data_IF_453011218148
#
_entry.id   IF_453011218148
#
_cell.length_a   1.000
_cell.length_b   1.000
_cell.length_c   1.000
_cell.angle_alpha   90.00
_cell.angle_beta   90.00
_cell.angle_gamma   90.00
#
_symmetry.space_group_name_H-M   'P 1'
#
loop_
_entity.id
_entity.type
_entity.pdbx_description
1 polymer ?
#
# COMPACT_ATOMS: atom_id res chain seq x y z
N UNK A 1 -20.38 -8.67 8.65
CA UNK A 1 -18.79 -9.84 8.35
C UNK A 1 -18.00 -9.13 8.47
N UNK A 2 -17.43 -7.95 7.14
CA UNK A 2 -16.36 -6.85 7.40
C UNK A 2 -16.10 -6.21 8.98
N UNK A 3 -17.11 -5.78 9.31
CA UNK A 3 -17.35 -4.97 10.59
C UNK A 3 -17.09 -5.63 11.79
N UNK A 4 -16.85 -6.76 11.09
CA UNK A 4 -16.37 -7.88 12.59
C UNK A 4 -15.05 -8.10 12.12
N UNK A 5 -14.47 -8.12 11.41
CA UNK A 5 -13.20 -7.95 10.66
C UNK A 5 -11.77 -6.97 11.34
N UNK A 6 -11.41 -7.65 12.42
CA UNK A 6 -10.30 -6.55 12.91
C UNK A 6 -9.43 -5.91 11.95
N UNK A 7 -9.22 -6.74 11.15
CA UNK A 7 -7.59 -6.46 10.13
C UNK A 7 -8.27 -5.37 9.15
N UNK A 8 -9.48 -5.57 8.59
CA UNK A 8 -10.25 -4.74 7.88
C UNK A 8 -10.34 -2.87 8.64
N UNK A 9 -11.28 -3.63 10.06
CA UNK A 9 -11.55 -2.00 10.62
C UNK A 9 -10.10 -1.28 11.10
N UNK A 10 -9.28 -2.28 11.69
CA UNK A 10 -7.79 -1.53 11.94
C UNK A 10 -7.39 -0.17 10.63
N UNK A 11 -6.94 -1.09 9.28
CA UNK A 11 -7.35 -0.30 7.93
C UNK A 11 -8.26 0.83 7.59
N UNK A 12 -9.05 0.34 7.53
CA UNK A 12 -10.41 1.95 7.48
C UNK A 12 -10.54 2.65 8.28
N UNK A 13 -10.30 2.36 9.94
CA UNK A 13 -9.77 3.27 10.68
C UNK A 13 -8.68 4.42 10.71
N UNK A 14 -7.69 3.44 10.06
CA UNK A 14 -6.46 4.25 9.75
C UNK A 14 -6.56 5.84 8.59
N UNK A 15 -7.40 4.97 7.49
CA UNK A 15 -7.45 5.63 6.45
C UNK A 15 -8.48 6.56 6.90
N UNK A 16 -9.31 6.83 8.08
CA UNK A 16 -10.26 7.53 7.93
C UNK A 16 -9.37 8.76 8.91
N UNK A 17 -8.42 8.28 9.67
CA UNK A 17 -7.46 9.15 10.33
C UNK A 17 -7.10 10.10 9.68
N UNK A 18 -6.09 9.47 8.75
CA UNK A 18 -5.23 10.07 7.99
C UNK A 18 -5.49 11.25 6.36
N UNK A 19 -7.17 10.63 5.84
CA UNK A 19 -7.41 11.33 4.69
C UNK A 19 -8.77 12.35 5.19
N UNK A 20 -8.83 13.23 4.87
CA UNK A 20 -10.12 14.35 5.04
C UNK A 20 -11.02 14.00 3.86
N UNK A 21 -10.85 14.31 2.85
CA UNK A 21 -11.72 14.06 0.99
C UNK A 21 -11.16 13.04 0.49
N UNK A 22 -10.30 12.79 0.33
CA UNK A 22 -9.91 11.02 -0.46
C UNK A 22 -11.13 9.78 -0.01
N UNK A 23 -11.57 9.84 -1.60
CA UNK A 23 -12.49 8.29 -1.05
C UNK A 23 -12.00 6.80 -0.83
N UNK A 24 -10.27 7.05 -0.66
CA UNK A 24 -9.65 5.93 0.11
C UNK A 24 -10.06 5.38 1.40
N UNK A 25 -10.40 6.80 1.45
CA UNK A 25 -11.59 6.23 3.18
C UNK A 25 -12.38 5.67 3.42
N UNK A 26 -13.41 5.58 2.26
CA UNK A 26 -14.35 4.92 2.46
C UNK A 26 -14.40 3.45 2.22
N UNK A 27 -14.77 2.78 3.29
CA UNK A 27 -15.34 1.73 3.33
C UNK A 27 -15.78 0.71 2.10
N UNK A 28 -15.16 0.22 0.95
CA UNK A 28 -15.21 -0.17 -0.15
C UNK A 28 -16.54 -1.32 0.03
N UNK A 29 -16.77 -2.07 1.08
CA UNK A 29 -17.73 -2.81 1.34
C UNK A 29 -19.04 -2.28 1.84
N UNK A 30 -18.92 -1.00 2.15
CA UNK A 30 -20.23 -0.02 2.22
C UNK A 30 -20.42 -0.53 3.86
N UNK A 31 -22.10 0.18 3.83
CA UNK A 31 -22.70 0.05 5.12
C UNK A 31 -24.09 -0.44 4.68
N UNK A 32 -24.75 -1.47 5.76
CA UNK A 32 -26.28 -1.87 5.40
C UNK A 32 -26.79 -0.84 4.89
N UNK A 33 -27.19 0.46 5.03
CA UNK A 33 -27.78 1.93 4.60
C UNK A 33 -27.51 1.85 3.01
N UNK A 34 -26.01 2.06 2.84
CA UNK A 34 -25.37 2.35 1.67
C UNK A 34 -26.04 1.13 0.34
N UNK A 35 -25.82 -0.20 0.83
CA UNK A 35 -26.13 -0.91 0.11
C UNK A 35 -27.69 -1.24 -0.03
N UNK A 36 -28.20 -1.30 0.61
CA UNK A 36 -29.49 -0.67 0.70
C UNK A 36 -30.26 0.40 -0.29
N UNK A 37 -29.39 1.02 -0.85
CA UNK A 37 -29.94 2.22 -1.95
C UNK A 37 -29.51 1.38 -3.16
N UNK A 38 -28.54 0.05 -3.47
CA UNK A 38 -28.14 -0.37 -4.42
C UNK A 38 -28.96 -1.09 -5.32
N UNK A 39 -29.36 0.01 -6.58
CA UNK A 39 -30.64 -0.81 -7.07
C UNK A 39 -29.91 -1.72 -9.31
N UNK A 40 -30.83 -2.55 -9.21
CA UNK A 40 -30.33 -2.85 -10.70
C UNK A 40 -30.12 -2.09 -11.25
N UNK A 41 -30.74 -0.68 -11.75
CA UNK A 41 -30.35 -0.01 -12.86
C UNK A 41 -28.69 1.31 -12.10
N UNK A 42 -28.31 1.21 -11.32
CA UNK A 42 -26.96 2.03 -10.58
C UNK A 42 -25.94 0.61 -10.95
N UNK A 43 -26.16 -0.90 -10.50
CA UNK A 43 -25.28 -1.47 -11.38
C UNK A 43 -24.95 -1.94 -12.70
N UNK A 44 -26.36 -1.72 -13.57
CA UNK A 44 -26.14 -1.83 -14.83
C UNK A 44 -25.17 -0.32 -15.22
N UNK A 45 -25.37 0.79 -14.85
CA UNK A 45 -24.87 2.05 -14.96
C UNK A 45 -23.51 1.63 -14.87
N UNK A 46 -23.10 1.97 -13.61
CA UNK A 46 -21.88 1.32 -13.20
C UNK A 46 -21.10 0.37 -14.18
N UNK A 47 -21.73 -0.64 -14.82
CA UNK A 47 -21.22 -1.83 -15.89
C UNK A 47 -21.31 -1.13 -17.20
N UNK A 48 -22.32 -0.05 -17.57
CA UNK A 48 -21.65 0.11 -18.64
C UNK A 48 -20.77 1.55 -18.75
N UNK A 49 -20.05 1.86 -17.61
CA UNK A 49 -19.18 3.03 -18.13
C UNK A 49 -17.68 2.51 -17.27
N UNK A 50 -17.87 1.51 -16.71
CA UNK A 50 -16.11 1.05 -16.32
C UNK A 50 -15.78 -0.28 -17.23
N UNK A 51 -17.10 -1.43 -17.54
CA UNK A 51 -16.71 -2.78 -18.48
C UNK A 51 -16.81 -2.57 -19.49
N UNK A 52 -15.77 -1.91 -20.12
CA UNK A 52 -15.47 -1.03 -21.86
C UNK A 52 -14.32 -1.90 -21.78
N UNK A 53 -13.96 -2.60 -22.87
CA UNK A 53 -12.80 -3.00 -23.58
C UNK A 53 -11.68 -1.79 -23.60
N UNK A 54 -12.37 -0.80 -24.43
CA UNK A 54 -10.84 0.52 -23.91
C UNK A 54 -10.63 0.89 -21.99
N UNK A 55 -10.95 0.48 -21.16
CA UNK A 55 -10.69 0.59 -20.01
C UNK A 55 -10.22 -1.00 -19.25
N UNK A 56 -10.26 -1.90 -20.28
CA UNK A 56 -9.58 -3.18 -19.70
C UNK A 56 -8.35 -3.71 -20.39
N UNK A 57 -7.14 -4.65 -19.81
CA UNK A 57 -6.20 -4.76 -19.99
C UNK A 57 -6.18 -6.47 -19.88
N UNK A 58 -5.95 -7.65 -20.59
CA UNK A 58 -5.75 -9.12 -20.83
C UNK A 58 -4.03 -9.30 -20.72
N UNK A 59 -4.06 -10.04 -19.40
CA UNK A 59 -2.53 -10.11 -19.32
C UNK A 59 -3.01 -11.51 -19.22
N UNK A 60 -1.68 -12.35 -19.87
CA UNK A 60 -1.59 -14.24 -19.73
C UNK A 60 -0.35 -14.28 -19.50
N UNK A 61 0.32 -15.12 -18.64
CA UNK A 61 1.26 -15.27 -18.14
C UNK A 61 1.93 -17.28 -17.86
N UNK A 62 2.59 -17.88 -18.86
CA UNK A 62 2.65 -19.07 -18.38
C UNK A 62 3.30 -19.24 -19.91
N UNK A 63 3.15 -20.68 -19.98
CA UNK A 63 3.74 -21.81 -21.04
C UNK A 63 3.06 -21.63 -22.26
N UNK A 64 2.88 -20.52 -23.43
CA UNK A 64 1.38 -20.10 -23.51
C UNK A 64 1.86 -19.48 -25.23
N UNK A 65 1.41 -19.63 -26.57
CA UNK A 65 2.04 -19.19 -27.75
C UNK A 65 1.14 -17.93 -27.81
N UNK A 66 1.50 -16.79 -27.53
CA UNK A 66 1.34 -15.30 -27.49
C UNK A 66 0.16 -15.14 -28.64
N UNK A 67 0.96 -15.35 -30.08
CA UNK A 67 0.05 -15.31 -31.22
C UNK A 67 -1.28 -16.13 -31.13
N UNK A 68 -1.76 -17.40 -30.74
CA UNK A 68 -2.93 -18.08 -30.36
C UNK A 68 -3.62 -16.95 -29.09
N UNK A 69 -2.57 -16.24 -28.46
CA UNK A 69 -4.28 -15.78 -27.40
C UNK A 69 -4.29 -14.97 -27.92
N UNK A 70 -3.54 -13.70 -28.92
CA UNK A 70 -4.20 -12.52 -29.43
C UNK A 70 -5.13 -13.46 -30.57
N UNK A 71 -4.89 -14.00 -31.22
CA UNK A 71 -6.19 -14.68 -32.36
C UNK A 71 -7.64 -15.09 -31.24
N UNK A 72 -7.46 -16.02 -30.49
CA UNK A 72 -8.82 -15.65 -29.52
C UNK A 72 -9.38 -14.72 -28.61
N UNK A 73 -8.43 -13.98 -28.76
CA UNK A 73 -9.17 -12.56 -28.43
C UNK A 73 -9.64 -11.71 -28.64
N UNK A 74 -8.93 -11.89 -30.39
CA UNK A 74 -9.50 -10.77 -31.63
C UNK A 74 -10.87 -11.91 -32.10
N UNK A 75 -10.88 -13.35 -31.93
CA UNK A 75 -12.17 -14.28 -32.28
C UNK A 75 -13.78 -13.18 -31.47
N UNK A 76 -12.94 -13.37 -29.67
CA UNK A 76 -13.99 -13.16 -28.72
C UNK A 76 -14.49 -12.09 -28.51
N UNK A 77 -13.43 -11.16 -28.64
CA UNK A 77 -13.80 -9.90 -27.95
C UNK A 77 -14.50 -8.93 -28.91
N UNK A 78 -15.30 -8.43 -29.03
CA UNK A 78 -15.96 -7.94 -30.29
C UNK A 78 -15.70 -6.47 -29.76
N UNK A 79 -15.70 -5.63 -31.19
CA UNK A 79 -15.33 -3.75 -31.21
C UNK A 79 -16.73 -3.34 -30.27
N UNK A 80 -15.93 -2.66 -29.27
CA UNK A 80 -16.92 -1.20 -28.67
C UNK A 80 -16.77 -0.30 -28.92
N UNK A 81 -17.91 0.85 -28.69
CA UNK A 81 -17.40 2.09 -28.70
C UNK A 81 -16.79 2.24 -27.09
N UNK A 82 -16.13 3.25 -27.71
CA UNK A 82 -15.13 3.68 -26.42
C UNK A 82 -15.85 4.89 -25.76
N UNK A 83 -15.71 4.17 -23.96
CA UNK A 83 -16.47 5.26 -22.97
C UNK A 83 -14.75 5.30 -22.45
N UNK A 84 -15.08 6.55 -22.26
CA UNK A 84 -14.14 7.11 -21.19
C UNK A 84 -14.83 7.72 -19.58
N UNK A 85 -14.21 6.91 -18.81
CA UNK A 85 -14.50 7.29 -17.40
C UNK A 85 -13.45 8.09 -16.61
N UNK A 86 -13.42 9.26 -16.25
CA UNK A 86 -12.78 10.24 -15.73
C UNK A 86 -12.45 10.40 -14.17
N UNK A 87 -11.57 10.00 -13.71
CA UNK A 87 -11.21 10.21 -12.25
C UNK A 87 -10.85 11.38 -11.56
N UNK A 88 -12.30 11.86 -11.25
CA UNK A 88 -11.99 13.02 -10.49
C UNK A 88 -12.14 13.17 -9.07
N UNK A 89 -11.11 13.25 -8.23
CA UNK A 89 -10.52 13.05 -7.04
C UNK A 89 -10.61 14.69 -6.22
N UNK A 90 -11.22 14.93 -5.12
CA UNK A 90 -11.50 16.27 -4.43
C UNK A 90 -9.50 16.31 -4.08
N UNK A 91 -9.48 17.57 -3.78
CA UNK A 91 -8.36 18.27 -3.50
C UNK A 91 -8.09 17.90 -1.76
N UNK A 92 -7.04 17.02 -1.50
CA UNK A 92 -7.10 16.36 -0.15
C UNK A 92 -5.28 17.15 0.24
N UNK A 93 -6.03 17.79 1.55
CA UNK A 93 -5.25 18.57 2.65
C UNK A 93 -4.30 17.62 2.99
N UNK A 94 -2.54 18.13 2.87
CA UNK A 94 -1.49 17.39 3.55
C UNK A 94 -1.85 16.92 5.36
N UNK A 95 -1.90 17.91 5.75
CA UNK A 95 -2.37 17.75 7.13
C UNK A 95 -3.69 16.14 7.41
N UNK A 96 -3.41 15.54 8.58
CA UNK A 96 -4.34 14.13 8.98
C UNK A 96 -5.23 15.18 9.55
N UNK A 97 -6.36 13.95 9.93
CA UNK A 97 -7.69 14.16 10.29
C UNK A 97 -7.35 13.87 12.10
N UNK A 98 -7.06 12.92 12.56
CA UNK A 98 -6.87 12.93 13.76
C UNK A 98 -5.73 12.33 14.21
N UNK A 99 -5.12 12.14 15.32
CA UNK A 99 -3.76 11.64 15.30
C UNK A 99 -3.96 10.30 16.02
N UNK A 100 -4.95 10.02 16.64
CA UNK A 100 -5.15 8.72 17.02
C UNK A 100 -7.17 8.08 17.10
N UNK A 101 -7.09 6.82 16.80
CA UNK A 101 -8.52 6.47 16.46
C UNK A 101 -8.20 4.87 17.34
N UNK A 102 -9.64 4.74 18.36
CA UNK A 102 -9.43 3.36 18.31
C UNK A 102 -10.90 2.88 18.94
N UNK A 103 -11.08 1.47 18.54
CA UNK A 103 -11.94 0.76 18.41
C UNK A 103 -11.80 -0.78 19.14
N UNK A 104 -12.75 -0.96 19.71
CA UNK A 104 -12.73 -2.20 20.67
C UNK A 104 -13.89 -3.44 19.76
N UNK A 105 -13.16 -4.56 19.64
CA UNK A 105 -13.49 -5.66 18.65
C UNK A 105 -12.88 -7.16 20.25
N UNK A 106 -13.46 -8.41 19.08
CA UNK A 106 -13.36 -9.31 19.23
C UNK A 106 -12.06 -10.15 19.26
N UNK A 107 -10.98 -9.34 19.59
CA UNK A 107 -9.53 -9.84 19.41
C UNK A 107 -8.97 -10.04 20.90
N UNK A 108 -8.23 -11.42 21.12
CA UNK A 108 -7.60 -11.50 21.76
C UNK A 108 -6.10 -10.60 22.26
N UNK A 109 -5.25 -10.05 20.91
CA UNK A 109 -4.53 -9.19 21.33
C UNK A 109 -4.81 -7.78 20.52
N UNK A 110 -4.51 -6.93 21.67
CA UNK A 110 -4.13 -5.39 20.70
C UNK A 110 -3.81 -5.54 19.50
N UNK A 111 -4.55 -4.82 17.94
CA UNK A 111 -3.95 -4.82 16.86
C UNK A 111 -3.33 -3.34 16.47
N UNK A 112 -2.41 -2.78 15.91
CA UNK A 112 -2.38 -1.51 15.51
C UNK A 112 -2.53 -1.25 13.97
N UNK A 113 -2.37 -0.10 13.52
CA UNK A 113 -2.01 0.21 12.59
C UNK A 113 -1.05 1.63 12.78
N UNK A 114 -0.10 2.01 12.26
CA UNK A 114 0.61 3.25 12.32
C UNK A 114 1.03 3.82 10.51
N UNK A 115 0.79 5.24 10.28
CA UNK A 115 0.52 5.34 8.79
C UNK A 115 0.88 6.68 8.72
N UNK A 116 2.20 7.24 8.02
CA UNK A 116 2.97 8.58 7.65
C UNK A 116 1.85 8.71 6.65
N UNK A 117 1.00 9.57 6.50
CA UNK A 117 0.54 10.29 5.00
C UNK A 117 1.59 11.41 4.33
N UNK A 118 1.45 10.79 3.03
CA UNK A 118 2.60 11.87 2.19
C UNK A 118 1.94 13.19 1.82
N UNK A 119 2.88 13.97 0.91
CA UNK A 119 1.81 15.09 0.51
C UNK A 119 0.68 15.26 -0.42
N UNK A 120 0.00 15.61 -0.64
CA UNK A 120 -1.32 15.32 -0.74
C UNK A 120 -1.43 16.04 -2.67
N UNK A 121 -1.77 15.41 -3.25
CA UNK A 121 -1.96 16.17 -5.04
C UNK A 121 -1.17 14.82 -6.04
N UNK A 122 -0.58 13.57 -5.25
CA UNK A 122 0.66 13.13 -6.11
C UNK A 122 -0.71 12.33 -6.93
N UNK A 123 0.22 12.49 -7.99
CA UNK A 123 -0.68 11.32 -9.17
C UNK A 123 -0.25 10.09 -8.68
N UNK A 124 -0.61 8.66 -9.25
CA UNK A 124 0.48 7.70 -9.17
C UNK A 124 2.00 7.73 -8.65
N UNK A 125 2.31 7.69 -7.56
CA UNK A 125 3.83 7.13 -7.45
C UNK A 125 4.75 6.50 -8.44
N UNK A 126 5.48 7.17 -8.37
CA UNK A 126 6.59 6.69 -10.13
C UNK A 126 7.42 5.14 -9.50
N UNK A 127 8.03 4.35 -10.17
CA UNK A 127 8.25 3.39 -10.09
C UNK A 127 10.03 3.95 -9.00
N UNK A 128 10.77 4.83 -9.38
CA UNK A 128 12.05 5.22 -9.05
C UNK A 128 11.23 5.28 -7.30
N UNK A 129 10.15 6.22 -7.01
CA UNK A 129 9.88 6.63 -5.61
C UNK A 129 9.51 5.38 -5.08
N UNK A 130 8.80 4.21 -5.57
CA UNK A 130 8.22 2.96 -5.30
C UNK A 130 9.39 1.91 -4.73
N UNK A 131 10.51 2.18 -5.24
CA UNK A 131 11.70 1.61 -5.07
C UNK A 131 12.39 2.10 -4.03
N UNK A 132 12.59 3.15 -3.94
CA UNK A 132 13.24 3.73 -2.64
C UNK A 132 12.11 3.76 -1.24
N UNK A 133 11.43 3.95 -1.33
CA UNK A 133 10.05 3.81 -0.16
C UNK A 133 11.06 2.12 0.19
N UNK A 134 10.71 1.50 -0.79
CA UNK A 134 11.23 -0.27 -0.66
C UNK A 134 12.33 -0.43 0.39
N UNK A 135 13.62 0.18 -0.08
CA UNK A 135 14.59 0.08 0.31
C UNK A 135 14.66 0.92 1.95
N UNK A 136 14.24 1.86 1.99
CA UNK A 136 13.73 2.79 3.16
C UNK A 136 13.28 2.15 3.97
N UNK A 137 11.95 1.26 3.74
CA UNK A 137 11.12 0.30 4.45
C UNK A 137 12.02 -1.23 5.15
N UNK A 138 12.30 -1.62 3.59
CA UNK A 138 13.69 -2.50 4.39
C UNK A 138 14.55 -2.00 5.05
N UNK A 139 15.56 -1.19 5.54
CA UNK A 139 16.46 -0.85 6.51
C UNK A 139 15.83 -0.49 7.55
N UNK A 140 14.57 -0.10 8.04
CA UNK A 140 14.11 0.35 9.01
C UNK A 140 13.30 -0.12 9.73
N UNK A 141 12.57 -1.48 8.95
CA UNK A 141 11.44 -2.63 9.61
C UNK A 141 11.53 -3.99 9.20
N UNK A 142 12.61 -4.19 8.16
CA UNK A 142 12.65 -5.80 8.02
C UNK A 142 13.01 -6.14 9.24
N UNK A 143 13.27 -7.84 9.21
CA UNK A 143 13.65 -8.68 10.46
C UNK A 143 15.15 -8.42 10.52
N UNK A 144 15.81 -7.72 9.55
CA UNK A 144 17.12 -7.77 10.05
C UNK A 144 17.20 -6.23 10.68
N UNK A 145 16.02 -5.02 10.92
CA UNK A 145 16.16 -3.80 11.40
C UNK A 145 16.77 -3.99 12.81
N UNK A 146 17.32 -3.01 13.24
CA UNK A 146 17.39 -2.82 14.84
C UNK A 146 15.91 -2.54 15.33
N UNK A 147 15.33 -1.64 14.67
CA UNK A 147 14.25 -1.75 15.16
C UNK A 147 13.39 -2.84 15.29
N UNK A 148 13.06 -4.05 14.55
CA UNK A 148 12.79 -4.91 14.65
C UNK A 148 12.76 -6.06 15.59
N UNK A 149 14.40 -6.02 15.91
CA UNK A 149 14.63 -6.74 16.90
C UNK A 149 14.53 -6.47 18.37
N UNK A 150 14.59 -4.48 18.56
CA UNK A 150 14.45 -3.94 19.34
C UNK A 150 12.65 -4.26 20.04
N UNK A 151 11.76 -4.13 19.09
CA UNK A 151 10.34 -4.50 19.34
C UNK A 151 9.70 -5.83 19.98
N UNK A 152 10.86 -6.72 19.18
CA UNK A 152 10.95 -8.45 19.23
C UNK A 152 10.96 -8.75 21.02
N UNK A 153 12.37 -8.02 21.00
CA UNK A 153 13.13 -7.96 22.40
C UNK A 153 12.00 -8.11 23.87
N UNK A 154 11.50 -6.84 23.48
CA UNK A 154 10.38 -6.31 24.49
C UNK A 154 9.09 -6.56 24.27
N UNK A 155 8.86 -7.85 23.62
CA UNK A 155 7.40 -8.36 23.25
C UNK A 155 6.36 -7.81 23.24
N UNK A 156 6.72 -6.33 21.74
CA UNK A 156 5.68 -5.82 21.96
C UNK A 156 5.22 -5.89 20.40
N UNK A 157 6.08 -7.05 19.45
CA UNK A 157 5.51 -7.54 18.45
C UNK A 157 5.71 -9.17 18.35
N UNK A 158 5.15 -9.93 17.60
CA UNK A 158 5.33 -11.01 17.36
C UNK A 158 6.06 -11.73 15.98
N UNK A 159 6.50 -12.60 15.44
CA UNK A 159 7.20 -12.77 14.17
C UNK A 159 6.76 -12.80 13.03
N UNK A 160 5.16 -12.97 13.10
CA UNK A 160 4.37 -13.27 12.16
C UNK A 160 3.10 -12.24 11.79
N UNK A 161 2.70 -11.17 13.04
CA UNK A 161 2.40 -9.96 12.73
C UNK A 161 2.38 -8.92 12.14
N UNK A 162 4.23 -8.78 12.36
CA UNK A 162 4.50 -7.32 12.73
C UNK A 162 5.06 -7.00 10.74
N UNK A 163 5.12 -5.75 10.26
CA UNK A 163 5.56 -5.66 8.98
C UNK A 163 4.72 -4.28 8.98
N UNK A 164 5.76 -3.69 7.71
CA UNK A 164 5.84 -2.49 7.06
C UNK A 164 4.82 -2.45 5.44
N UNK A 165 4.42 -1.02 4.75
CA UNK A 165 3.60 -1.44 3.63
C UNK A 165 3.79 -0.11 3.05
N UNK A 166 4.06 0.11 2.25
CA UNK A 166 3.64 1.46 1.03
C UNK A 166 2.59 1.34 0.29
N UNK A 167 1.53 2.22 1.15
CA UNK A 167 0.35 2.08 0.90
C UNK A 167 0.15 2.90 -0.73
N UNK A 168 -0.60 2.95 -1.74
CA UNK A 168 0.16 4.22 -2.72
C UNK A 168 -1.42 3.90 -3.87
N UNK A 169 -1.81 4.33 -4.29
CA UNK A 169 -2.57 5.01 -5.25
C UNK A 169 -2.85 6.05 -5.83
N UNK A 170 -3.86 6.74 -7.20
CA UNK A 170 -4.05 7.65 -7.65
C UNK A 170 -4.34 8.97 -6.51
N UNK A 171 -3.41 9.65 -6.24
CA UNK A 171 -3.72 10.73 -5.32
C UNK A 171 -3.79 10.70 -4.02
N UNK A 172 -3.19 9.43 -3.55
CA UNK A 172 -2.92 8.88 -1.76
C UNK A 172 -1.70 7.81 -1.84
N UNK A 173 -1.17 8.18 -0.91
CA UNK A 173 0.24 7.32 -0.36
C UNK A 173 0.67 7.66 0.98
N UNK A 174 0.95 6.47 1.44
CA UNK A 174 1.29 6.53 2.94
C UNK A 174 1.83 5.17 3.41
N UNK A 175 3.30 5.29 4.25
CA UNK A 175 3.81 4.31 4.65
C UNK A 175 3.07 3.99 6.42
N UNK A 176 2.81 2.49 5.82
CA UNK A 176 2.19 2.07 6.99
C UNK A 176 2.80 0.55 8.18
N UNK A 177 3.07 0.90 9.04
CA UNK A 177 3.40 -0.16 9.82
C UNK A 177 2.29 -0.87 10.63
N UNK A 178 1.91 -2.15 10.60
CA UNK A 178 1.41 -2.87 11.36
C UNK A 178 1.65 -4.00 12.23
N UNK A 179 0.74 -4.69 13.30
CA UNK A 179 1.16 -5.47 13.87
C UNK A 179 0.14 -5.86 14.68
N UNK A 180 0.17 -6.91 15.19
CA UNK A 180 -0.34 -7.12 17.10
C UNK A 180 0.66 -6.54 17.99
N UNK A 181 -0.02 -5.75 18.93
CA UNK A 181 1.22 -5.72 20.07
C UNK A 181 0.10 -5.52 21.76
N UNK A 182 0.40 -6.06 22.64
CA UNK A 182 -0.12 -5.96 24.11
C UNK A 182 0.18 -4.46 24.42
N UNK A 183 0.98 -3.95 24.25
CA UNK A 183 0.99 -2.30 24.21
C UNK A 183 1.25 -1.22 23.15
N UNK A 184 0.63 -1.12 22.14
CA UNK A 184 -0.10 -0.74 21.04
C UNK A 184 0.86 0.78 20.77
N UNK A 185 0.51 1.64 22.00
CA UNK A 185 1.04 3.17 22.11
C UNK A 185 2.76 2.87 22.22
N UNK A 186 3.07 2.29 22.80
CA UNK A 186 4.69 1.72 22.81
C UNK A 186 5.37 1.10 21.64
N UNK A 187 4.87 0.54 21.08
CA UNK A 187 5.08 0.00 20.15
C UNK A 187 5.08 1.48 18.43
N UNK A 188 4.19 1.98 18.44
CA UNK A 188 4.12 2.93 17.76
C UNK A 188 5.16 4.08 18.35
N UNK A 189 5.20 4.17 19.49
CA UNK A 189 6.11 5.00 20.14
C UNK A 189 7.82 4.90 19.37
N UNK A 190 8.27 3.38 19.62
CA UNK A 190 9.41 3.21 19.84
C UNK A 190 9.51 3.43 17.82
N UNK A 191 8.82 3.36 17.20
CA UNK A 191 8.57 3.23 15.38
C UNK A 191 8.60 4.50 14.81
N UNK A 192 8.26 5.54 15.82
CA UNK A 192 7.94 7.50 15.05
C UNK A 192 9.89 7.43 15.97
N UNK A 193 10.15 6.95 17.04
CA UNK A 193 11.48 7.50 17.60
C UNK A 193 12.54 6.36 16.47
N UNK A 194 12.22 5.37 15.84
CA UNK A 194 13.43 5.06 14.90
C UNK A 194 13.22 5.41 13.82
N UNK A 195 12.34 6.17 13.20
CA UNK A 195 12.21 7.17 12.11
C UNK A 195 12.90 8.22 12.41
N UNK A 196 12.48 9.23 13.28
CA UNK A 196 13.31 10.62 13.83
C UNK A 196 14.85 10.33 13.54
N UNK A 197 15.76 9.10 14.39
CA UNK A 197 16.45 8.90 14.18
C UNK A 197 17.39 8.66 12.84
N UNK A 198 16.92 7.78 12.08
CA UNK A 198 17.28 7.43 10.69
C UNK A 198 16.96 9.28 9.79
N UNK A 199 15.97 10.00 9.99
CA UNK A 199 16.01 11.10 9.52
C UNK A 199 17.47 11.88 10.00
N UNK A 200 17.84 11.89 11.24
CA UNK A 200 18.74 12.41 11.66
C UNK A 200 20.37 11.96 11.32
N UNK A 201 20.30 11.01 11.10
CA UNK A 201 21.73 10.07 10.68
C UNK A 201 21.73 9.60 9.34
N UNK A 202 20.62 9.57 8.31
CA UNK A 202 20.59 9.06 7.23
C UNK A 202 20.92 7.46 7.25
N UNK A 203 20.25 6.96 6.04
CA UNK A 203 20.76 5.54 5.55
C UNK A 203 22.43 5.58 5.13
N UNK A 204 23.07 4.48 6.00
CA UNK A 204 24.26 4.29 5.92
C UNK A 204 24.92 3.58 5.02
N UNK A 205 25.81 3.46 4.02
CA UNK A 205 26.53 2.81 2.80
C UNK A 205 25.99 1.25 2.88
N UNK A 206 26.23 0.83 4.42
CA UNK A 206 25.93 -1.01 4.61
C UNK A 206 24.81 -1.29 4.78
N UNK A 207 23.68 -0.16 5.29
CA UNK A 207 22.23 -0.38 5.72
C UNK A 207 21.88 -0.88 3.97
N UNK A 208 22.13 0.67 3.19
CA UNK A 208 21.49 0.73 1.90
C UNK A 208 22.02 -0.34 1.04
N UNK A 209 23.49 -1.10 1.40
CA UNK A 209 24.04 -2.40 0.58
C UNK A 209 22.76 -3.10 0.63
N UNK A 210 22.84 -3.79 1.63
CA UNK A 210 21.88 -4.82 2.27
C UNK A 210 20.91 -4.76 1.32
N UNK A 211 20.28 -3.43 2.17
CA UNK A 211 18.35 -3.61 1.81
C UNK A 211 17.96 -3.45 0.00
N UNK A 212 19.15 -3.05 -0.72
CA UNK A 212 18.81 -2.91 -2.12
C UNK A 212 18.97 -4.10 -2.35
N UNK A 213 20.17 -5.15 -1.90
CA UNK A 213 19.98 -6.34 -2.33
C UNK A 213 19.00 -7.55 -2.05
N UNK A 214 18.16 -7.35 -0.98
CA UNK A 214 16.82 -7.96 -0.09
C UNK A 214 15.61 -7.16 -1.51
N UNK A 215 15.43 -6.07 -1.78
CA UNK A 215 14.75 -6.12 -1.89
C UNK A 215 14.87 -5.85 -3.88
N UNK A 216 15.94 -6.23 -4.45
CA UNK A 216 15.74 -6.32 -6.17
C UNK A 216 15.92 -8.40 -5.88
N UNK A 217 16.43 -8.96 -4.92
CA UNK A 217 16.53 -9.97 -4.70
C UNK A 217 14.71 -10.80 -4.89
N UNK A 218 13.80 -10.26 -3.60
CA UNK A 218 12.47 -10.19 -3.96
C UNK A 218 11.66 -9.87 -5.22
N UNK A 219 11.88 -8.24 -5.46
CA UNK A 219 11.89 -8.49 -7.02
C UNK A 219 11.82 -9.33 -8.47
N UNK A 220 13.27 -10.16 -8.12
CA UNK A 220 13.46 -10.91 -9.39
C UNK A 220 13.00 -12.45 -8.64
N UNK A 221 12.34 -12.46 -7.55
CA UNK A 221 11.77 -13.81 -6.89
C UNK A 221 10.10 -13.52 -7.36
N UNK A 222 9.66 -12.72 -8.07
CA UNK A 222 8.54 -12.55 -7.44
C UNK A 222 8.27 -13.05 -9.09
N UNK A 223 9.06 -13.30 -10.30
CA UNK A 223 8.98 -13.66 -11.42
C UNK A 223 9.57 -15.14 -11.75
N UNK A 224 9.61 -16.17 -10.57
CA UNK A 224 9.26 -17.10 -10.28
C UNK A 224 7.66 -17.93 -10.45
N UNK A 225 7.13 -16.88 -10.05
CA UNK A 225 5.29 -17.11 -10.24
C UNK A 225 4.61 -16.55 -11.39
N UNK A 226 3.88 -17.38 -12.08
CA UNK A 226 3.01 -16.95 -13.26
C UNK A 226 2.14 -15.82 -12.88
N UNK A 227 1.44 -16.34 -11.84
CA UNK A 227 -0.25 -15.36 -11.39
C UNK A 227 0.79 -13.97 -10.78
N UNK A 228 1.95 -13.62 -9.63
CA UNK A 228 2.80 -12.82 -9.65
C UNK A 228 2.81 -11.88 -10.57
N UNK A 229 3.50 -12.25 -11.37
CA UNK A 229 3.70 -11.94 -12.74
C UNK A 229 2.80 -11.03 -13.45
N UNK A 230 2.15 -11.91 -13.67
CA UNK A 230 0.39 -11.60 -14.66
C UNK A 230 0.18 -10.13 -14.02
N UNK A 231 -0.23 -10.30 -12.49
CA UNK A 231 -0.48 -9.68 -11.61
C UNK A 231 -0.18 -8.04 -11.74
N UNK A 232 1.38 -8.47 -11.40
CA UNK A 232 2.14 -7.28 -11.49
C UNK A 232 2.37 -6.31 -12.88
N UNK A 233 2.41 -7.29 -13.82
CA UNK A 233 2.05 -6.42 -14.95
C UNK A 233 1.14 -5.84 -15.42
N UNK A 234 -0.08 -6.10 -14.85
CA UNK A 234 -1.67 -5.45 -14.88
C UNK A 234 -1.81 -4.37 -13.89
N UNK A 235 -0.78 -4.38 -12.79
CA UNK A 235 -1.02 -3.18 -12.15
C UNK A 235 0.07 -2.17 -12.24
N UNK A 236 0.85 -2.32 -12.54
CA UNK A 236 1.54 -1.49 -13.27
C UNK A 236 1.45 -0.96 -14.50
N UNK A 237 0.71 -1.17 -15.48
CA UNK A 237 0.27 -1.02 -17.06
C UNK A 237 -1.09 0.19 -16.56
N UNK A 238 -1.73 -0.17 -15.21
CA UNK A 238 -2.84 0.57 -14.99
C UNK A 238 -1.96 1.96 -14.30
N UNK A 239 -1.34 1.74 -13.96
CA UNK A 239 -0.10 3.02 -13.14
C UNK A 239 0.60 3.61 -14.49
N UNK A 240 0.96 3.02 -15.86
CA UNK A 240 1.35 3.63 -16.45
C UNK A 240 2.81 3.63 -16.80
N UNK A 241 3.00 2.65 -16.16
CA UNK A 241 5.04 1.85 -16.49
C UNK A 241 4.71 0.71 -16.81
N UNK A 242 6.26 -0.11 -17.00
CA UNK A 242 6.29 -1.69 -17.17
C UNK A 242 6.95 -2.04 -15.60
N UNK A 243 6.34 -3.21 -15.82
CA UNK A 243 6.96 -4.03 -14.42
C UNK A 243 8.46 -4.17 -14.70
N UNK A 244 8.96 -4.65 -16.12
CA UNK A 244 10.63 -3.90 -16.50
C UNK A 244 11.20 -2.77 -16.25
N UNK A 245 10.67 -1.67 -16.12
CA UNK A 245 10.77 -0.21 -15.52
C UNK A 245 11.33 -0.11 -13.74
N UNK A 246 10.38 -1.14 -13.34
CA UNK A 246 10.36 -1.10 -12.11
C UNK A 246 11.65 -1.79 -11.58
N UNK A 247 11.66 -2.97 -12.43
CA UNK A 247 12.88 -3.77 -12.06
C UNK A 247 13.86 -3.14 -12.31
N UNK A 248 14.60 -2.69 -13.45
CA UNK A 248 15.50 -2.01 -13.66
C UNK A 248 15.58 -0.60 -12.55
N UNK A 249 14.70 0.19 -12.06
CA UNK A 249 14.80 1.11 -10.96
C UNK A 249 15.13 0.28 -9.68
N UNK A 250 15.18 -0.78 -9.56
CA UNK A 250 15.47 -1.44 -8.29
C UNK A 250 17.28 -2.07 -8.14
N UNK A 251 17.43 -2.01 -9.65
CA UNK A 251 18.99 -2.49 -9.89
C UNK A 251 19.78 -0.62 -10.09
N UNK A 252 19.00 0.02 -10.22
CA UNK A 252 19.84 1.41 -10.33
C UNK A 252 19.79 2.07 -9.21
N UNK A 253 18.63 1.91 -8.37
CA UNK A 253 18.76 3.31 -6.96
C UNK A 253 19.86 3.42 -6.37
N UNK A 254 20.34 4.44 -6.08
CA UNK A 254 21.20 4.85 -5.31
C UNK A 254 20.94 5.44 -3.97
N UNK A 255 22.22 5.42 -3.04
CA UNK A 255 22.15 5.72 -1.68
C UNK A 255 21.31 7.45 -1.28
N UNK A 256 22.14 7.97 -2.35
CA UNK A 256 21.67 9.83 -2.64
C UNK A 256 20.37 9.76 -2.67
N UNK A 257 19.38 9.07 -3.54
CA UNK A 257 18.31 8.60 -4.28
C UNK A 257 16.80 8.08 -3.08
N UNK A 258 18.25 7.43 -2.01
CA UNK A 258 17.49 6.74 -0.92
C UNK A 258 17.09 7.76 0.22
N UNK A 259 17.97 8.58 0.73
CA UNK A 259 18.17 9.85 1.54
C UNK A 259 17.02 10.96 0.79
N UNK A 260 17.67 11.40 -0.30
CA UNK A 260 16.33 12.47 -0.74
C UNK A 260 14.87 12.23 -0.11
N UNK A 261 14.86 10.62 -0.65
CA UNK A 261 13.47 10.14 -0.47
C UNK A 261 12.89 10.02 0.94
N UNK A 262 13.66 9.95 1.79
CA UNK A 262 13.37 9.55 2.94
C UNK A 262 12.89 11.02 4.13
N UNK A 263 13.67 12.38 3.00
CA UNK A 263 13.50 13.60 3.88
C UNK A 263 11.97 13.92 2.92
N UNK A 264 11.31 13.23 2.64
CA UNK A 264 9.45 13.34 1.71
C UNK A 264 8.96 12.71 2.77
N UNK A 265 9.24 11.57 3.24
CA UNK A 265 8.21 10.39 4.07
C UNK A 265 8.33 10.78 5.33
N UNK A 266 7.90 9.36 6.36
CA UNK A 266 8.07 9.62 7.26
C UNK A 266 7.62 10.98 8.22
N UNK A 267 7.49 11.92 7.97
CA UNK A 267 6.82 13.22 9.13
C UNK A 267 5.90 12.90 10.03
N UNK A 268 6.21 13.06 11.01
CA UNK A 268 5.67 12.84 12.61
C UNK A 268 4.65 13.77 12.96
N UNK A 269 4.54 14.62 12.09
CA UNK A 269 3.25 15.19 11.83
C UNK A 269 2.29 15.19 11.14
N UNK A 270 2.00 13.90 10.35
CA UNK A 270 1.63 13.70 9.02
C UNK A 270 1.12 12.03 9.97
N UNK A 271 1.26 11.71 10.85
CA UNK A 271 1.41 10.27 11.83
C UNK A 271 0.19 10.42 11.78
N UNK A 272 -0.60 9.04 12.13
CA UNK A 272 -2.07 8.81 12.94
C UNK A 272 -1.90 7.04 13.69
N UNK A 273 -2.15 6.89 14.70
CA UNK A 273 -2.67 5.54 15.07
C UNK A 273 -3.95 4.97 15.11
N UNK A 274 -3.90 4.04 14.53
CA UNK A 274 -5.15 3.24 14.56
C UNK A 274 -5.23 1.81 15.48
N UNK A 275 -6.12 1.59 16.75
CA UNK A 275 -6.16 0.52 17.22
C UNK A 275 -7.03 -0.28 17.66
N UNK A 276 -7.24 -1.20 17.35
CA UNK A 276 -8.16 -1.81 17.82
C UNK A 276 -8.05 -3.38 19.08
N UNK A 277 -8.94 -2.86 20.58
CA UNK A 277 -8.46 -3.50 21.38
C UNK A 277 -9.57 -4.12 21.71
N UNK A 278 -9.43 -5.44 22.93
CA UNK A 278 -10.55 -6.32 22.95
C UNK A 278 -11.44 -5.57 24.12
N UNK A 279 -12.65 -6.75 23.55
CA UNK A 279 -13.84 -6.47 24.57
C UNK A 279 -14.11 -6.45 26.12
N UNK A 280 -14.34 -5.70 26.78
CA UNK A 280 -14.12 -6.13 28.17
C UNK A 280 -15.00 -7.33 28.21
#
# INVERSE_FOLDING_TARGET
MYDDSPDWRVMVNLLNALYHNHPVKIDIAGTVESIAEITAEKLYQCYRAYYNLHNMVLCVAGNVDPGEVVKIADRKLKPVEKVTAENVFPQEPDGIVQERVEQRLAVAVPMFQLGFKETAGVQRVSPEKMVQTAVLLEVLASKASPLYEELLEKGLINTSSFGSEYFEGPGYAAVVFAGESRNPDEAAAMIREACRKLHEAGVTPEQFSWAKRAVYGRTLAMLNNTESIANAMVSQYFAGYSLFDYIDRAAEVTLEQVNARLEEQLDDSRCALSVILPQE
#
